data_IF_714715064429
#
_entry.id   IF_714715064429
#
_cell.length_a   1.000
_cell.length_b   1.000
_cell.length_c   1.000
_cell.angle_alpha   90.00
_cell.angle_beta   90.00
_cell.angle_gamma   90.00
#
_symmetry.space_group_name_H-M   'P 1'
#
loop_
_entity.id
_entity.type
_entity.pdbx_description
1 polymer ?
#
# COMPACT_ATOMS: atom_id res chain seq x y z
N UNK A 1 4.58 -5.62 18.66
CA UNK A 1 4.03 -5.90 17.32
C UNK A 1 3.61 -7.30 16.89
N UNK A 2 2.22 -7.45 16.07
CA UNK A 2 1.72 -7.93 15.51
C UNK A 2 2.63 -8.42 14.16
N UNK A 3 3.93 -9.40 14.11
CA UNK A 3 4.22 -9.66 12.64
C UNK A 3 3.27 -10.11 11.88
N UNK A 4 2.47 -8.70 10.91
CA UNK A 4 1.73 -9.19 9.56
C UNK A 4 2.90 -10.73 8.73
N UNK A 5 2.18 -11.56 8.65
CA UNK A 5 3.00 -12.97 8.10
C UNK A 5 3.27 -12.36 6.25
N UNK A 6 2.38 -11.32 5.58
CA UNK A 6 2.45 -11.37 4.63
C UNK A 6 2.71 -9.72 4.33
N UNK A 7 3.84 -9.80 3.72
CA UNK A 7 4.51 -8.21 3.20
C UNK A 7 3.92 -7.33 2.01
N UNK A 8 4.11 -6.46 1.93
CA UNK A 8 3.29 -5.54 1.06
C UNK A 8 3.99 -6.38 -0.28
N UNK A 9 5.68 -6.57 -0.62
CA UNK A 9 6.27 -7.16 -1.64
C UNK A 9 4.99 -8.55 -2.36
N UNK A 10 4.80 -9.39 -1.24
CA UNK A 10 4.34 -10.20 -1.46
C UNK A 10 3.00 -10.39 -2.49
N UNK A 11 2.37 -9.49 -2.26
CA UNK A 11 0.41 -8.82 -2.10
C UNK A 11 0.91 -8.50 -3.74
N UNK A 12 1.84 -7.28 -3.80
CA UNK A 12 2.39 -6.94 -4.78
C UNK A 12 2.52 -8.08 -6.37
N UNK A 13 3.48 -9.18 -5.48
CA UNK A 13 3.67 -10.10 -6.95
C UNK A 13 2.66 -10.68 -7.37
N UNK A 14 1.90 -11.42 -6.20
CA UNK A 14 0.31 -12.22 -6.56
C UNK A 14 -0.31 -10.89 -7.65
N UNK A 15 -0.56 -9.92 -7.10
CA UNK A 15 -1.59 -9.37 -7.95
C UNK A 15 -0.97 -8.78 -9.48
N UNK A 16 0.46 -8.82 -9.63
CA UNK A 16 0.92 -8.97 -11.12
C UNK A 16 0.71 -10.01 -11.92
N UNK A 17 1.05 -11.40 -11.06
CA UNK A 17 0.79 -12.58 -11.82
C UNK A 17 -0.56 -12.88 -12.20
N UNK A 18 -1.49 -12.45 -11.35
CA UNK A 18 -2.91 -12.30 -11.55
C UNK A 18 -3.15 -10.91 -12.95
N UNK A 19 -2.90 -10.11 -12.88
CA UNK A 19 -3.11 -9.40 -14.03
C UNK A 19 -2.44 -9.68 -15.45
N UNK A 20 -0.70 -10.79 -15.18
CA UNK A 20 -0.62 -11.07 -16.56
C UNK A 20 -1.45 -12.06 -16.74
N UNK A 21 -2.31 -13.06 -16.23
CA UNK A 21 -2.67 -14.13 -16.39
C UNK A 21 -4.29 -13.79 -16.34
N UNK A 22 -4.78 -12.94 -16.32
CA UNK A 22 -6.07 -11.72 -17.23
C UNK A 22 -5.75 -11.64 -18.25
N UNK A 23 -4.96 -10.83 -18.98
CA UNK A 23 -4.04 -10.34 -19.90
C UNK A 23 -4.28 -11.36 -20.74
N UNK A 24 -3.23 -12.93 -20.62
CA UNK A 24 -2.72 -13.74 -21.33
C UNK A 24 -4.20 -14.82 -21.48
N UNK A 25 -5.33 -14.77 -20.95
CA UNK A 25 -6.23 -16.10 -20.91
C UNK A 25 -7.19 -15.76 -21.71
N UNK A 26 -7.75 -16.61 -23.25
CA UNK A 26 -8.88 -16.15 -23.92
C UNK A 26 -10.23 -16.64 -23.26
N UNK A 27 -10.09 -17.53 -22.16
CA UNK A 27 -11.16 -18.29 -21.71
C UNK A 27 -11.81 -17.24 -20.82
N UNK A 28 -13.17 -17.08 -21.12
CA UNK A 28 -13.90 -16.05 -20.29
C UNK A 28 -14.58 -16.84 -19.13
N UNK A 29 -14.40 -17.62 -18.53
CA UNK A 29 -14.64 -18.19 -17.21
C UNK A 29 -13.44 -17.98 -16.32
N UNK A 30 -12.31 -18.06 -17.05
CA UNK A 30 -10.59 -18.18 -16.42
C UNK A 30 -10.90 -16.61 -15.93
N UNK A 31 -11.28 -15.92 -16.87
CA UNK A 31 -10.90 -14.21 -16.89
C UNK A 31 -11.84 -13.48 -15.99
N UNK A 32 -13.20 -14.08 -16.36
CA UNK A 32 -14.10 -13.52 -15.38
C UNK A 32 -13.88 -13.78 -13.39
N UNK A 33 -12.89 -15.14 -13.39
CA UNK A 33 -12.59 -15.81 -12.08
C UNK A 33 -11.49 -14.72 -11.82
N UNK A 34 -10.08 -14.64 -12.62
CA UNK A 34 -9.19 -13.53 -12.37
C UNK A 34 -9.39 -12.46 -11.88
N UNK A 35 -10.66 -11.61 -13.07
CA UNK A 35 -11.44 -10.35 -12.57
C UNK A 35 -11.63 -10.01 -11.63
N UNK A 36 -12.29 -11.57 -10.72
CA UNK A 36 -12.93 -11.10 -8.93
C UNK A 36 -12.38 -10.95 -8.54
N UNK A 37 -10.58 -11.83 -8.63
CA UNK A 37 -9.53 -12.15 -7.42
C UNK A 37 -9.11 -10.92 -7.18
N UNK A 38 -8.69 -10.11 -8.48
CA UNK A 38 -8.14 -8.69 -8.65
C UNK A 38 -8.78 -7.68 -8.25
N UNK A 39 -10.51 -7.93 -8.38
CA UNK A 39 -11.47 -7.07 -7.68
C UNK A 39 -11.05 -7.02 -6.03
N UNK A 40 -10.95 -8.32 -5.20
CA UNK A 40 -11.18 -8.70 -3.89
C UNK A 40 -9.87 -8.14 -3.06
N UNK A 41 -8.71 -8.27 -4.08
CA UNK A 41 -7.39 -7.94 -3.64
C UNK A 41 -7.54 -5.69 -3.83
N UNK A 42 -7.85 -5.47 -4.65
CA UNK A 42 -7.81 -4.01 -4.81
C UNK A 42 -9.57 -3.66 -3.35
N UNK A 43 -9.77 -3.98 -3.15
CA UNK A 43 -10.85 -4.02 -2.20
C UNK A 43 -10.63 -3.90 -0.95
N UNK A 44 -9.84 -5.18 -0.84
CA UNK A 44 -10.30 -5.18 0.83
C UNK A 44 -8.14 -5.49 1.17
N UNK A 45 -7.31 -5.00 0.72
CA UNK A 45 -6.29 -5.37 0.65
C UNK A 45 -5.31 -4.05 0.48
N UNK A 46 -5.68 -3.71 -0.77
CA UNK A 46 -5.11 -2.53 -1.37
C UNK A 46 -5.34 -1.23 -0.96
N UNK A 47 -6.81 -1.36 -0.92
CA UNK A 47 -7.29 -0.20 0.07
C UNK A 47 -6.94 -0.08 1.41
N UNK A 48 -7.54 -1.46 1.66
CA UNK A 48 -7.09 -1.15 3.72
C UNK A 48 -5.61 -1.09 3.76
N UNK A 49 -4.68 -1.06 2.84
CA UNK A 49 -3.09 -0.72 3.31
C UNK A 49 -3.07 0.58 3.18
N UNK A 50 -3.65 1.14 2.11
CA UNK A 50 -3.70 2.77 1.66
C UNK A 50 -4.36 3.77 2.76
N UNK A 51 -5.43 2.96 3.13
CA UNK A 51 -6.18 4.03 4.33
C UNK A 51 -5.08 3.79 5.23
N UNK A 52 -4.36 2.74 5.73
CA UNK A 52 -3.40 2.20 6.92
C UNK A 52 -2.36 3.40 6.72
N UNK A 53 -1.72 3.17 6.04
CA UNK A 53 -0.77 4.35 5.10
C UNK A 53 -1.29 6.02 5.34
N UNK A 54 -2.09 6.15 4.71
CA UNK A 54 -2.77 7.48 5.14
C UNK A 54 -2.99 8.17 6.29
N UNK A 55 -3.28 7.14 7.32
CA UNK A 55 -3.69 7.35 8.97
C UNK A 55 -2.09 7.73 9.68
N UNK A 56 -1.27 6.87 9.25
CA UNK A 56 0.10 7.10 9.43
C UNK A 56 1.31 8.26 9.17
N UNK A 57 0.22 8.43 8.26
CA UNK A 57 1.07 10.09 7.32
C UNK A 57 0.16 10.90 8.21
N UNK A 58 -0.85 11.24 8.72
CA UNK A 58 -2.20 12.21 9.21
C UNK A 58 -1.28 12.38 10.84
N UNK A 59 -1.18 10.80 11.43
CA UNK A 59 -0.37 10.54 12.91
C UNK A 59 1.16 11.47 13.20
N UNK A 60 1.83 11.09 11.97
CA UNK A 60 3.02 12.12 11.48
C UNK A 60 2.64 13.27 11.92
N UNK A 61 2.07 13.83 10.74
CA UNK A 61 1.91 15.15 10.36
C UNK A 61 0.95 15.96 12.01
N UNK A 62 0.00 15.30 12.92
CA UNK A 62 0.23 15.91 13.82
C UNK A 62 1.21 15.99 14.99
N UNK A 63 1.95 14.99 15.28
CA UNK A 63 3.11 15.18 15.94
C UNK A 63 4.17 16.44 15.45
N UNK A 64 4.26 16.65 14.04
CA UNK A 64 5.20 17.64 13.73
C UNK A 64 4.39 19.00 14.64
N UNK A 65 3.13 19.32 14.15
CA UNK A 65 2.23 20.09 14.31
C UNK A 65 2.60 20.38 15.80
N UNK A 66 2.52 19.46 16.72
CA UNK A 66 2.27 19.40 18.23
C UNK A 66 3.56 19.12 18.98
N UNK A 67 4.75 19.52 17.96
CA UNK A 67 6.12 19.36 18.57
C UNK A 67 6.79 20.75 18.95
N UNK A 68 7.58 20.48 20.26
CA UNK A 68 7.52 21.77 21.17
C UNK A 68 8.47 22.69 20.76
N UNK A 69 9.89 21.65 19.98
CA UNK A 69 11.11 22.32 19.79
C UNK A 69 10.91 21.71 18.26
N UNK A 70 12.27 22.65 17.45
CA UNK A 70 12.77 22.65 16.07
C UNK A 70 12.90 21.34 15.77
N UNK A 71 13.44 21.13 16.86
CA UNK A 71 14.89 19.34 16.58
C UNK A 71 13.77 18.23 16.84
N UNK A 72 13.03 18.15 17.62
CA UNK A 72 11.69 17.29 17.23
C UNK A 72 10.79 17.50 16.04
N UNK A 73 10.38 18.52 15.76
CA UNK A 73 9.63 18.84 14.36
C UNK A 73 10.31 18.37 13.10
N UNK A 74 12.07 18.46 13.28
CA UNK A 74 12.97 18.06 12.07
C UNK A 74 13.10 16.40 12.17
N UNK A 75 12.47 15.87 13.26
CA UNK A 75 12.74 14.25 13.22
C UNK A 75 11.83 14.06 13.03
N UNK A 76 10.22 14.18 13.28
CA UNK A 76 8.98 13.69 12.80
C UNK A 76 8.99 13.74 10.96
N UNK A 77 9.43 15.07 10.94
CA UNK A 77 9.29 15.84 8.77
C UNK A 77 10.49 14.35 8.36
N UNK A 78 11.64 13.71 8.87
CA UNK A 78 12.27 12.80 8.45
C UNK A 78 11.43 11.71 8.07
N UNK A 79 10.60 11.27 9.49
CA UNK A 79 9.63 10.14 9.46
C UNK A 79 8.90 10.43 8.68
N UNK A 80 8.03 11.52 7.99
CA UNK A 80 7.10 11.68 7.14
C UNK A 80 7.84 11.63 5.73
N UNK A 81 8.75 12.02 5.43
CA UNK A 81 9.49 11.67 4.19
C UNK A 81 9.66 10.11 3.70
N UNK A 82 9.99 9.46 4.44
CA UNK A 82 10.50 8.12 4.69
C UNK A 82 9.47 7.21 3.98
N UNK A 83 7.86 7.80 4.57
CA UNK A 83 6.51 7.49 4.66
C UNK A 83 6.15 7.51 3.09
N UNK A 84 6.20 8.86 2.63
CA UNK A 84 5.80 9.16 1.46
C UNK A 84 6.97 8.65 0.45
N UNK A 85 7.98 8.35 0.46
CA UNK A 85 8.80 7.23 -0.61
C UNK A 85 8.27 5.87 -0.47
N UNK A 86 8.34 5.41 0.79
CA UNK A 86 7.49 4.42 0.79
C UNK A 86 5.82 3.79 0.03
N UNK A 87 5.08 5.04 0.04
CA UNK A 87 3.55 4.78 -0.97
C UNK A 87 4.30 5.27 -2.11
N UNK A 88 5.07 5.87 -2.56
CA UNK A 88 4.99 5.80 -4.09
C UNK A 88 5.97 4.53 -4.93
N UNK A 89 6.28 3.97 -4.04
CA UNK A 89 7.17 2.33 -4.66
C UNK A 89 5.63 1.83 -4.52
N UNK A 90 4.69 1.82 -3.69
CA UNK A 90 3.65 1.39 -3.89
C UNK A 90 2.60 1.96 -5.33
N UNK A 91 2.29 2.82 -5.52
CA UNK A 91 1.34 3.48 -6.41
C UNK A 91 2.34 3.48 -8.13
N UNK A 92 3.65 2.62 -8.11
CA UNK A 92 4.14 2.19 -9.57
C UNK A 92 4.33 1.24 -10.05
N UNK A 93 3.30 0.19 -9.58
CA UNK A 93 2.56 -1.13 -9.89
C UNK A 93 1.54 -0.66 -10.72
N UNK A 94 1.61 -0.77 -11.78
CA UNK A 94 0.28 -0.48 -13.02
C UNK A 94 0.69 -1.09 -14.08
#
# INVERSE_FOLDING_TARGET
MSKKLIEWDHIAHVYNELWTLKALTSNTKAYNCVSRLLEYIEDNIVQEEKEHHNEMKRDVYRKIKTAKTTEEQQQWYKVYQELKHQGQMNEKIK
#
